data_IF_293970010750
#
_entry.id   IF_293970010750
#
_cell.length_a   1.000
_cell.length_b   1.000
_cell.length_c   1.000
_cell.angle_alpha   90.00
_cell.angle_beta   90.00
_cell.angle_gamma   90.00
#
_symmetry.space_group_name_H-M   'P 1'
#
loop_
_entity.id
_entity.type
_entity.pdbx_description
1 polymer ?
#
# COMPACT_ATOMS: atom_id res chain seq x y z
N UNK A 1 29.75 0.80 43.52
CA UNK A 1 28.86 -0.90 43.05
C UNK A 1 27.41 -0.55 42.73
N UNK A 2 26.54 0.28 43.03
CA UNK A 2 25.57 0.27 42.21
C UNK A 2 25.06 0.52 40.51
N UNK A 3 26.31 1.52 40.39
CA UNK A 3 26.69 2.33 38.93
C UNK A 3 26.53 0.96 38.27
N UNK A 4 27.26 0.24 38.31
CA UNK A 4 27.34 -0.83 36.93
C UNK A 4 26.46 -1.79 36.96
N UNK A 5 25.56 -1.77 38.46
CA UNK A 5 23.82 -2.75 37.85
C UNK A 5 22.78 -1.99 37.42
N UNK A 6 23.30 -0.39 37.01
CA UNK A 6 22.49 -0.07 36.13
C UNK A 6 22.56 0.22 35.07
N UNK A 7 23.54 0.47 34.57
CA UNK A 7 24.07 0.50 33.12
C UNK A 7 23.50 -1.09 32.80
N UNK A 8 23.77 -2.19 33.33
CA UNK A 8 23.25 -3.44 32.98
C UNK A 8 22.07 -3.95 32.44
N UNK A 9 20.71 -2.69 32.85
CA UNK A 9 19.68 -3.35 33.04
C UNK A 9 19.10 -1.89 32.12
N UNK A 10 20.28 -1.08 31.41
CA UNK A 10 19.68 -0.20 30.26
C UNK A 10 19.98 -1.18 28.89
N UNK A 11 20.95 -2.16 29.50
CA UNK A 11 20.84 -2.72 27.48
C UNK A 11 20.10 -3.96 27.47
N UNK A 12 19.45 -4.17 28.90
CA UNK A 12 18.27 -5.13 28.37
C UNK A 12 17.03 -4.42 28.51
N UNK A 13 16.50 -3.33 28.60
CA UNK A 13 15.72 -2.45 28.15
C UNK A 13 15.61 -1.80 26.94
N UNK A 14 16.57 -1.86 26.55
CA UNK A 14 16.71 -1.44 24.50
C UNK A 14 16.66 -2.91 23.69
N UNK A 15 16.60 -4.01 24.36
CA UNK A 15 15.65 -4.97 22.96
C UNK A 15 14.61 -5.09 23.23
N UNK A 16 13.41 -4.55 24.47
CA UNK A 16 12.21 -4.32 24.28
C UNK A 16 12.04 -2.93 23.46
N UNK A 17 12.94 -2.66 23.37
CA UNK A 17 12.27 -0.78 21.80
C UNK A 17 12.53 -1.80 20.71
N UNK A 18 14.15 -2.57 20.36
CA UNK A 18 14.33 -2.81 19.05
C UNK A 18 13.20 -3.78 18.74
N UNK A 19 12.88 -4.87 19.67
CA UNK A 19 11.40 -5.89 18.96
C UNK A 19 10.10 -4.95 18.65
N UNK A 20 10.00 -3.81 19.43
CA UNK A 20 9.01 -2.93 18.66
C UNK A 20 9.03 -2.53 17.77
N UNK A 21 10.42 -2.49 16.59
CA UNK A 21 10.88 -1.93 15.66
C UNK A 21 10.53 -2.64 14.60
N UNK A 22 10.92 -4.42 14.66
CA UNK A 22 10.81 -5.00 13.97
C UNK A 22 9.42 -5.56 13.53
N UNK A 23 8.66 -5.60 14.50
CA UNK A 23 6.65 -5.76 13.94
C UNK A 23 6.25 -4.18 12.98
N UNK A 24 6.81 -3.12 13.44
CA UNK A 24 6.50 -2.57 12.54
C UNK A 24 6.87 -1.96 11.40
N UNK A 25 8.25 -2.30 11.14
CA UNK A 25 8.92 -2.18 9.48
C UNK A 25 8.23 -3.28 8.88
N UNK A 26 8.36 -4.49 9.58
CA UNK A 26 7.37 -5.41 8.48
C UNK A 26 5.92 -5.22 8.32
N UNK A 27 5.06 -4.81 9.30
CA UNK A 27 4.04 -4.18 8.54
C UNK A 27 4.00 -2.90 7.79
N UNK A 28 4.81 -2.25 8.09
CA UNK A 28 4.65 -0.85 7.09
C UNK A 28 5.02 -1.46 5.81
N UNK A 29 6.08 -2.14 5.34
CA UNK A 29 6.00 -3.25 4.15
C UNK A 29 5.18 -4.03 3.29
N UNK A 30 4.54 -4.55 4.27
CA UNK A 30 3.28 -5.05 4.01
C UNK A 30 2.37 -4.07 3.41
N UNK A 31 1.81 -3.29 4.26
CA UNK A 31 0.83 -2.03 3.96
C UNK A 31 1.29 -1.40 2.33
N UNK A 32 2.96 -1.31 2.40
CA UNK A 32 3.20 -0.20 1.12
C UNK A 32 2.69 -1.22 0.13
N UNK A 33 3.30 -2.84 0.12
CA UNK A 33 2.72 -3.48 -1.16
C UNK A 33 1.73 -4.05 -1.21
N UNK A 34 0.45 -4.10 -0.09
CA UNK A 34 -0.93 -3.94 -0.79
C UNK A 34 -1.70 -2.73 -1.45
N UNK A 35 -1.15 -2.00 -0.98
CA UNK A 35 -1.14 -0.26 -1.87
C UNK A 35 -1.04 -0.39 -3.04
N UNK A 36 0.33 -0.72 -3.39
CA UNK A 36 0.89 -0.73 -4.87
C UNK A 36 0.43 -2.01 -5.69
N UNK A 37 0.02 -2.85 -5.31
CA UNK A 37 -1.53 -3.85 -6.19
C UNK A 37 -2.57 -3.26 -6.16
N UNK A 38 -3.14 -2.60 -5.00
CA UNK A 38 -4.76 -2.23 -5.28
C UNK A 38 -4.38 -0.91 -6.49
N UNK A 39 -3.39 0.07 -6.60
CA UNK A 39 -3.14 1.05 -7.46
C UNK A 39 -2.71 0.90 -9.05
N UNK A 40 -1.98 -0.60 -8.73
CA UNK A 40 -2.25 -1.46 -10.29
C UNK A 40 -3.33 -2.11 -11.24
N UNK A 41 -3.78 -2.45 -9.74
CA UNK A 41 -5.45 -2.85 -10.27
C UNK A 41 -6.01 -1.74 -10.54
N UNK A 42 -6.09 -0.74 -9.76
CA UNK A 42 -6.79 0.74 -10.59
C UNK A 42 -6.54 1.39 -11.98
N UNK A 43 -5.38 0.90 -11.98
CA UNK A 43 -4.61 1.62 -13.35
C UNK A 43 -4.98 0.37 -14.53
N UNK A 44 -4.89 -0.49 -14.33
CA UNK A 44 -5.04 -1.54 -15.34
C UNK A 44 -6.29 -1.92 -15.48
N UNK A 45 -7.83 -1.95 -14.62
CA UNK A 45 -9.18 -1.79 -14.59
C UNK A 45 -9.57 -0.50 -15.65
N UNK A 46 -8.60 0.18 -15.45
CA UNK A 46 -8.96 2.16 -16.07
C UNK A 46 -8.76 1.60 -17.53
N UNK A 47 -7.61 0.99 -17.84
CA UNK A 47 -6.74 0.55 -19.01
C UNK A 47 -8.59 -0.03 -19.78
N UNK A 48 -8.38 -1.20 -19.06
CA UNK A 48 -10.19 -1.81 -19.94
C UNK A 48 -11.10 -1.10 -20.28
N UNK A 49 -11.42 -0.14 -19.17
CA UNK A 49 -12.60 0.98 -19.67
C UNK A 49 -12.07 1.69 -20.48
N UNK A 50 -10.95 1.99 -21.03
CA UNK A 50 -10.89 2.89 -22.03
C UNK A 50 -10.47 2.67 -23.52
N UNK A 51 -10.05 1.23 -23.37
CA UNK A 51 -10.04 0.42 -24.61
C UNK A 51 -11.27 -0.04 -24.98
N UNK A 52 -12.27 -0.67 -24.06
CA UNK A 52 -13.91 -0.91 -24.35
C UNK A 52 -14.23 1.02 -24.84
N UNK A 53 -14.03 1.35 -24.62
CA UNK A 53 -14.59 2.81 -24.89
C UNK A 53 -13.95 3.55 -26.30
N UNK A 54 -12.65 2.94 -26.46
CA UNK A 54 -12.82 3.11 -27.74
C UNK A 54 -13.09 2.62 -28.90
N UNK A 55 -13.13 0.63 -28.55
CA UNK A 55 -13.93 0.27 -29.48
C UNK A 55 -15.05 0.60 -29.70
N UNK A 56 -16.24 0.90 -28.50
CA UNK A 56 -17.32 0.93 -28.78
C UNK A 56 -17.68 2.60 -29.20
N UNK A 57 -17.26 3.29 -29.24
CA UNK A 57 -17.01 4.59 -29.84
C UNK A 57 -16.64 4.37 -31.56
N UNK A 58 -15.44 3.59 -31.91
CA UNK A 58 -15.31 3.07 -33.32
C UNK A 58 -16.64 2.42 -34.10
N UNK A 59 -17.33 1.54 -33.21
CA UNK A 59 -18.03 0.38 -33.62
C UNK A 59 -19.36 0.86 -33.99
N UNK A 60 -19.43 2.07 -33.63
CA UNK A 60 -21.11 3.18 -34.16
C UNK A 60 -22.12 2.22 -33.13
N UNK A 61 -21.96 1.67 -32.38
CA UNK A 61 -23.06 0.73 -31.44
C UNK A 61 -23.77 1.47 -30.39
N UNK A 62 -22.39 2.49 -29.65
CA UNK A 62 -23.34 3.22 -28.46
C UNK A 62 -21.92 4.38 -28.36
N UNK A 63 -22.00 5.17 -27.51
CA UNK A 63 -21.07 5.79 -27.64
C UNK A 63 -20.66 6.05 -25.72
N UNK A 64 -19.38 6.13 -25.16
CA UNK A 64 -18.99 6.16 -23.99
C UNK A 64 -19.69 7.28 -23.78
N UNK A 65 -20.27 7.77 -22.63
CA UNK A 65 -20.75 8.98 -22.08
C UNK A 65 -19.88 9.57 -20.99
N UNK A 66 -18.97 10.74 -21.00
CA UNK A 66 -18.07 11.16 -19.86
C UNK A 66 -18.67 10.88 -18.47
N UNK A 67 -19.46 10.42 -17.85
CA UNK A 67 -19.09 10.09 -16.43
C UNK A 67 -20.57 10.83 -15.74
N UNK A 68 -21.00 11.77 -16.39
CA UNK A 68 -22.29 12.27 -15.84
C UNK A 68 -23.17 11.55 -15.64
N UNK A 69 -23.44 10.61 -14.79
CA UNK A 69 -24.60 9.61 -14.87
C UNK A 69 -25.57 10.83 -14.95
N UNK A 70 -26.68 9.83 -16.06
CA UNK A 70 -27.98 9.65 -16.48
C UNK A 70 -28.50 8.30 -15.52
#
# INVERSE_FOLDING_TARGET
MKKLMTMARQFRDEENGAAMVEYSILVGIIAGAAILIIVGIGLWVNGRFTDLCTDLNASNIGSCGSGTGS
#
